data_IF_891814080502
#
_entry.id   IF_891814080502
#
_cell.length_a   1.000
_cell.length_b   1.000
_cell.length_c   1.000
_cell.angle_alpha   90.00
_cell.angle_beta   90.00
_cell.angle_gamma   90.00
#
_symmetry.space_group_name_H-M   'P 1'
#
loop_
_entity.id
_entity.type
_entity.pdbx_description
1 polymer ?
#
# COMPACT_ATOMS: atom_id res chain seq x y z
N UNK A 1 -6.85 -24.97 -2.81
CA UNK A 1 -7.09 -25.60 -0.71
C UNK A 1 -6.98 -24.42 0.20
N UNK A 2 -8.20 -24.08 0.72
CA UNK A 2 -7.80 -22.63 1.89
C UNK A 2 -7.00 -23.10 2.83
N UNK A 3 -6.07 -21.96 3.35
CA UNK A 3 -5.14 -22.29 4.26
C UNK A 3 -5.47 -22.34 5.68
N UNK A 4 -5.39 -23.62 6.56
CA UNK A 4 -5.61 -23.14 7.79
C UNK A 4 -4.88 -22.25 8.61
N UNK A 5 -5.76 -21.94 9.87
CA UNK A 5 -5.45 -21.07 10.56
C UNK A 5 -4.16 -20.94 11.02
N UNK A 6 -3.58 -22.35 11.59
CA UNK A 6 -2.45 -22.49 11.90
C UNK A 6 -1.39 -21.87 10.57
N UNK A 7 -1.49 -22.58 9.59
CA UNK A 7 -0.57 -22.01 8.42
C UNK A 7 -0.88 -20.18 8.21
N UNK A 8 -2.21 -19.69 8.26
CA UNK A 8 -2.42 -18.28 8.06
C UNK A 8 -1.30 -17.27 8.89
N UNK A 9 -1.54 -18.17 10.55
CA UNK A 9 -0.42 -17.25 11.22
C UNK A 9 1.10 -17.72 11.30
N UNK A 10 1.45 -18.84 10.87
CA UNK A 10 2.79 -19.12 10.13
C UNK A 10 3.21 -18.40 8.96
N UNK A 11 2.69 -17.66 7.83
CA UNK A 11 2.51 -17.00 6.72
C UNK A 11 2.85 -15.54 7.68
N UNK A 12 1.79 -15.10 8.23
CA UNK A 12 1.87 -13.80 9.22
C UNK A 12 3.34 -13.84 9.96
N UNK A 13 3.86 -14.84 10.89
CA UNK A 13 4.87 -14.75 11.59
C UNK A 13 6.02 -14.70 10.51
N UNK A 14 6.21 -15.05 9.17
CA UNK A 14 7.55 -14.84 8.31
C UNK A 14 7.15 -13.52 8.05
N UNK A 15 6.15 -12.64 7.75
CA UNK A 15 6.31 -11.72 7.04
C UNK A 15 6.76 -10.52 8.30
N UNK A 16 5.78 -10.99 9.22
CA UNK A 16 6.41 -9.93 10.61
C UNK A 16 7.99 -10.30 11.37
N UNK A 17 8.49 -11.38 10.70
CA UNK A 17 10.13 -11.61 11.51
C UNK A 17 10.96 -10.84 9.96
N UNK A 18 10.22 -10.90 9.17
CA UNK A 18 11.16 -10.69 7.97
C UNK A 18 11.27 -8.78 7.86
N UNK A 19 10.04 -8.36 8.55
CA UNK A 19 10.55 -7.12 8.81
C UNK A 19 11.08 -6.15 9.91
N UNK A 20 10.59 -7.17 11.21
CA UNK A 20 11.88 -6.97 12.49
C UNK A 20 12.86 -6.75 11.79
N UNK A 21 13.83 -7.69 10.79
CA UNK A 21 14.94 -8.24 10.76
C UNK A 21 15.35 -7.35 9.93
N UNK A 22 14.48 -6.62 9.11
CA UNK A 22 14.96 -6.59 7.72
C UNK A 22 15.44 -7.67 6.85
N UNK A 23 15.17 -8.94 6.91
CA UNK A 23 15.49 -9.59 6.48
C UNK A 23 15.02 -10.55 5.08
N UNK A 24 14.73 -9.99 3.70
CA UNK A 24 13.54 -11.12 2.99
C UNK A 24 13.62 -12.44 2.91
N UNK A 25 12.05 -12.89 2.90
CA UNK A 25 12.13 -14.27 3.27
C UNK A 25 11.43 -14.50 1.64
N UNK A 26 11.50 -15.80 1.22
CA UNK A 26 10.92 -16.44 -0.02
C UNK A 26 9.56 -16.13 -0.18
N UNK A 27 8.65 -15.75 -1.52
CA UNK A 27 7.69 -15.82 -1.75
C UNK A 27 6.93 -16.90 -1.17
N UNK A 28 6.03 -16.24 -0.31
CA UNK A 28 4.68 -17.22 0.30
C UNK A 28 3.78 -17.99 -0.41
N UNK A 29 3.76 -17.52 -1.80
CA UNK A 29 3.44 -18.59 -2.79
C UNK A 29 4.08 -19.92 -2.80
N UNK A 30 5.34 -20.07 -2.85
CA UNK A 30 6.38 -20.91 -2.43
C UNK A 30 6.50 -21.70 -1.56
N UNK A 31 6.47 -20.88 -0.78
CA UNK A 31 6.18 -21.64 1.23
C UNK A 31 5.36 -22.22 1.32
N UNK A 32 4.25 -21.72 1.10
CA UNK A 32 2.42 -22.24 1.58
C UNK A 32 1.86 -22.50 0.12
N UNK A 33 2.05 -23.50 -0.42
CA UNK A 33 1.51 -23.84 -1.54
C UNK A 33 -0.51 -24.07 -1.35
N UNK A 34 -0.85 -23.21 -2.47
CA UNK A 34 -2.79 -23.50 -2.55
C UNK A 34 -2.95 -21.60 -1.46
N UNK A 35 -1.65 -20.69 -1.37
CA UNK A 35 -2.19 -19.53 -0.55
C UNK A 35 -2.80 -18.82 -1.59
N UNK A 36 -4.11 -18.18 -1.43
CA UNK A 36 -4.89 -17.16 -2.47
C UNK A 36 -5.16 -15.97 -1.68
N UNK A 37 -5.61 -15.01 -3.09
CA UNK A 37 -5.62 -14.09 -2.55
C UNK A 37 -6.70 -13.90 -1.11
N UNK A 38 -8.39 -14.66 -1.31
CA UNK A 38 -8.73 -14.73 0.41
C UNK A 38 -7.71 -14.89 1.72
N UNK A 39 -7.00 -16.09 1.63
CA UNK A 39 -5.63 -16.67 2.48
C UNK A 39 -5.12 -14.94 2.47
N UNK A 40 -4.65 -14.73 1.47
CA UNK A 40 -3.73 -13.45 1.99
C UNK A 40 -4.28 -11.85 2.37
N UNK A 41 -5.42 -11.27 2.09
CA UNK A 41 -6.16 -10.63 2.81
C UNK A 41 -7.03 -11.64 3.97
N UNK A 42 -6.64 -12.50 4.69
CA UNK A 42 -6.89 -13.00 6.53
C UNK A 42 -5.56 -13.08 6.50
N UNK A 43 -4.27 -13.09 6.31
CA UNK A 43 -3.01 -12.78 6.75
C UNK A 43 -2.63 -11.44 6.74
N UNK A 44 -2.90 -10.78 6.18
CA UNK A 44 -2.74 -9.31 6.29
C UNK A 44 -3.62 -9.02 7.41
N UNK A 45 -5.08 -8.75 7.43
CA UNK A 45 -6.03 -8.19 8.83
C UNK A 45 -5.65 -9.46 10.09
N UNK A 46 -5.24 -9.95 10.28
CA UNK A 46 -4.70 -10.71 11.31
C UNK A 46 -2.81 -9.89 11.58
N UNK A 47 -2.60 -9.81 10.94
CA UNK A 47 -1.16 -8.88 11.20
C UNK A 47 -1.53 -7.12 11.45
N UNK A 48 -2.68 -6.43 10.88
CA UNK A 48 -3.18 -5.48 11.11
C UNK A 48 -3.64 -5.60 12.65
N UNK A 49 -4.33 -6.40 12.94
CA UNK A 49 -5.16 -6.55 14.02
C UNK A 49 -4.34 -7.08 15.03
N UNK A 50 -3.07 -7.67 14.92
CA UNK A 50 -1.78 -7.64 15.82
C UNK A 50 -1.04 -5.73 16.00
N UNK A 51 -0.96 -5.21 15.37
CA UNK A 51 -0.31 -4.33 15.28
C UNK A 51 -1.44 -2.95 16.32
N UNK A 52 -2.95 -3.33 15.75
CA UNK A 52 -3.84 -2.82 16.79
C UNK A 52 -3.50 -2.94 18.38
N UNK A 53 -4.12 -4.52 18.08
CA UNK A 53 -3.93 -4.77 19.73
C UNK A 53 -2.37 -4.12 20.54
N UNK A 54 -1.34 -3.81 19.94
CA UNK A 54 -0.01 -3.42 20.31
C UNK A 54 -0.41 -1.90 20.50
N UNK A 55 -1.10 -1.06 20.01
CA UNK A 55 -1.44 0.59 20.25
C UNK A 55 -1.79 1.31 19.09
N UNK A 56 -1.03 0.55 17.89
CA UNK A 56 -1.20 1.39 16.15
C UNK A 56 -2.84 1.50 16.02
N UNK A 57 -2.33 2.63 15.30
CA UNK A 57 -4.17 3.09 14.72
C UNK A 57 -3.94 3.27 13.40
N UNK A 58 -5.23 2.38 12.96
CA UNK A 58 -5.30 2.88 11.20
C UNK A 58 -5.86 4.68 10.60
N UNK A 59 -5.05 5.19 10.12
CA UNK A 59 -5.46 6.32 9.52
C UNK A 59 -5.49 6.51 8.29
N UNK A 60 -5.60 5.18 7.24
CA UNK A 60 -5.95 5.05 5.95
C UNK A 60 -5.63 3.86 5.44
N UNK A 61 -5.91 4.03 4.07
CA UNK A 61 -5.68 2.88 3.24
C UNK A 61 -4.99 3.17 1.83
N UNK A 62 -4.06 2.44 1.33
CA UNK A 62 -3.53 2.41 -0.04
C UNK A 62 -3.99 1.63 -1.00
N UNK A 63 -4.39 1.63 -2.16
CA UNK A 63 -4.79 1.19 -3.66
C UNK A 63 -3.46 0.58 -4.41
N UNK A 64 -3.36 -0.02 -4.57
CA UNK A 64 -2.06 -0.56 -5.30
C UNK A 64 -2.44 -1.22 -6.42
N UNK A 65 -2.12 -1.08 -8.02
CA UNK A 65 -2.57 -1.89 -9.30
C UNK A 65 -3.33 -0.87 -9.44
N UNK A 66 -3.88 0.29 -9.41
CA UNK A 66 -4.74 1.16 -10.42
C UNK A 66 -4.46 1.33 -11.83
N UNK A 67 -3.19 0.93 -12.16
CA UNK A 67 -2.51 0.92 -13.84
C UNK A 67 -3.11 0.14 -14.19
N UNK A 68 -4.08 -0.37 -15.51
CA UNK A 68 -4.52 -1.05 -16.67
C UNK A 68 -3.31 -1.85 -16.78
N UNK A 69 -2.55 -1.38 -17.37
CA UNK A 69 -0.96 -1.65 -17.47
C UNK A 69 -0.48 -2.57 -16.47
N UNK A 70 -0.43 -2.45 -15.29
CA UNK A 70 0.15 -3.01 -14.42
C UNK A 70 -0.56 -4.20 -13.96
N UNK A 71 -2.09 -4.33 -13.75
CA UNK A 71 -3.10 -5.04 -13.84
C UNK A 71 -2.39 -6.48 -14.64
N UNK A 72 -2.59 -5.96 -15.74
CA UNK A 72 -2.29 -6.78 -16.76
C UNK A 72 -0.87 -7.59 -17.02
N UNK A 73 0.37 -6.93 -16.32
CA UNK A 73 1.17 -7.26 -15.95
C UNK A 73 1.23 -8.64 -15.24
N UNK A 74 0.61 -8.14 -14.14
CA UNK A 74 0.58 -9.16 -13.34
C UNK A 74 -0.95 -10.52 -13.07
N UNK A 75 -1.26 -10.31 -14.26
CA UNK A 75 -2.51 -11.21 -14.67
C UNK A 75 -3.54 -11.13 -13.80
N UNK A 76 -3.92 -9.65 -13.27
CA UNK A 76 -5.03 -10.06 -12.29
C UNK A 76 -5.95 -8.46 -12.75
N UNK A 77 -7.13 -9.07 -12.04
CA UNK A 77 -8.59 -7.93 -12.83
C UNK A 77 -9.21 -6.72 -11.86
N UNK A 78 -8.32 -6.85 -11.07
CA UNK A 78 -8.89 -5.85 -9.96
C UNK A 78 -7.37 -5.15 -8.77
N UNK A 79 -7.76 -3.78 -8.37
CA UNK A 79 -6.56 -3.59 -7.54
C UNK A 79 -6.46 -4.32 -6.27
N UNK A 80 -5.66 -4.24 -5.66
CA UNK A 80 -5.37 -4.42 -4.29
C UNK A 80 -5.52 -3.61 -3.04
N UNK A 81 -5.24 -3.29 -1.89
CA UNK A 81 -5.02 -2.58 -0.99
C UNK A 81 -4.26 -2.95 0.09
N UNK A 82 -3.77 -2.08 0.93
CA UNK A 82 -2.87 -2.20 2.16
C UNK A 82 -3.42 -0.78 3.10
N UNK A 83 -3.41 -1.00 4.75
CA UNK A 83 -3.67 -0.19 5.53
C UNK A 83 -2.59 0.45 5.71
N UNK A 84 -2.63 1.54 6.23
CA UNK A 84 -1.53 2.74 6.35
C UNK A 84 -1.77 3.33 8.72
N UNK A 85 -1.06 2.70 8.65
CA UNK A 85 -0.74 3.04 10.39
C UNK A 85 -0.45 4.30 10.64
N UNK A 86 -0.26 4.81 11.79
CA UNK A 86 -0.01 5.96 12.72
C UNK A 86 1.44 6.00 12.45
N UNK A 87 2.55 5.18 12.69
CA UNK A 87 3.65 5.02 13.18
C UNK A 87 4.07 4.87 11.57
N UNK A 88 3.61 4.94 10.54
CA UNK A 88 3.89 4.67 8.89
C UNK A 88 3.98 5.79 8.39
N UNK A 89 3.07 6.99 8.71
CA UNK A 89 3.15 8.30 8.02
C UNK A 89 4.36 9.01 8.49
N UNK A 90 4.91 9.64 7.29
CA UNK A 90 6.25 10.47 7.77
C UNK A 90 5.93 12.11 7.57
N UNK A 91 6.73 12.92 8.13
CA UNK A 91 6.28 14.44 7.85
C UNK A 91 7.11 14.54 6.24
N UNK A 92 6.80 15.65 5.78
CA UNK A 92 7.15 16.47 4.63
C UNK A 92 8.40 17.13 5.03
N UNK A 93 9.47 16.83 4.04
CA UNK A 93 10.85 17.36 4.16
C UNK A 93 11.39 16.43 5.28
N UNK A 94 11.23 15.85 5.86
CA UNK A 94 11.49 15.02 7.07
C UNK A 94 12.67 13.81 5.91
N UNK A 95 13.28 13.19 7.32
CA UNK A 95 14.66 12.01 6.40
C UNK A 95 13.76 10.62 7.12
N UNK A 96 13.77 9.34 6.23
CA UNK A 96 13.16 8.21 6.81
C UNK A 96 14.73 7.21 6.37
N UNK A 97 15.05 6.63 7.44
CA UNK A 97 16.75 5.66 6.86
C UNK A 97 15.85 4.25 5.40
N UNK A 98 16.82 4.30 5.05
CA UNK A 98 16.84 3.02 3.90
C UNK A 98 16.68 1.70 4.94
N UNK A 99 17.71 1.71 6.04
CA UNK A 99 18.46 0.79 6.88
C UNK A 99 16.76 -0.03 7.59
N UNK A 100 15.72 0.90 7.37
CA UNK A 100 14.51 0.32 8.59
C UNK A 100 14.07 -0.93 7.33
N UNK A 101 13.93 -0.79 6.08
CA UNK A 101 13.37 -1.30 5.16
C UNK A 101 14.38 -2.64 4.49
N UNK A 102 13.31 -3.49 3.81
CA UNK A 102 14.34 -4.75 2.81
C UNK A 102 14.54 -4.08 2.02
N UNK A 103 13.46 -3.86 0.68
CA UNK A 103 14.31 -3.48 -0.52
C UNK A 103 13.31 -2.55 -0.94
N UNK A 104 13.27 -0.92 0.01
CA UNK A 104 12.09 -0.06 -0.75
C UNK A 104 12.05 1.05 -2.12
N UNK A 105 11.23 1.34 -2.40
CA UNK A 105 11.15 2.01 -3.34
C UNK A 105 10.28 3.32 -2.90
N UNK A 106 10.18 3.95 -4.21
CA UNK A 106 8.76 5.22 -4.09
C UNK A 106 8.42 5.23 -5.31
N UNK A 107 6.96 5.37 -4.97
CA UNK A 107 5.57 5.67 -5.30
C UNK A 107 5.01 7.50 -5.27
N UNK A 108 5.10 8.06 -6.55
CA UNK A 108 4.12 8.96 -6.66
C UNK A 108 2.65 8.71 -6.69
N UNK A 109 1.97 9.42 -5.84
CA UNK A 109 0.58 9.18 -5.33
C UNK A 109 -0.14 10.25 -5.62
N UNK A 110 -1.50 10.74 -5.27
CA UNK A 110 -2.40 11.20 -4.57
C UNK A 110 -3.16 10.70 -3.78
N UNK A 111 -3.22 11.76 -2.78
CA UNK A 111 -3.61 11.57 -1.44
C UNK A 111 -5.09 11.99 -1.08
N UNK A 112 -5.96 11.47 -0.96
CA UNK A 112 -7.30 11.59 -0.37
C UNK A 112 -7.71 11.84 1.19
N UNK A 113 -8.27 13.59 1.39
CA UNK A 113 -8.61 13.11 2.79
C UNK A 113 -9.97 13.17 2.95
N UNK A 114 -10.62 12.06 3.42
CA UNK A 114 -11.94 11.82 3.57
C UNK A 114 -12.71 12.78 4.55
N UNK A 115 -13.94 13.56 4.50
CA UNK A 115 -14.35 14.43 5.56
C UNK A 115 -15.45 13.43 6.35
N UNK A 116 -15.85 12.16 5.56
CA UNK A 116 -16.78 11.36 5.96
C UNK A 116 -16.23 9.93 5.61
N UNK A 117 -16.80 9.02 6.09
CA UNK A 117 -16.30 7.45 6.18
C UNK A 117 -17.30 7.10 4.42
N UNK A 118 -16.41 5.85 4.00
CA UNK A 118 -17.02 5.46 2.61
C UNK A 118 -16.97 3.74 3.11
N UNK A 119 -18.13 3.14 2.83
CA UNK A 119 -17.95 1.66 3.35
C UNK A 119 -19.30 0.68 2.54
N UNK A 120 -19.33 -0.14 2.36
CA UNK A 120 -20.03 -1.22 1.84
C UNK A 120 -20.16 -1.26 0.24
N UNK A 121 -20.60 -2.20 -0.43
CA UNK A 121 -20.68 -2.45 -1.89
C UNK A 121 -21.20 -1.33 -3.02
N UNK A 122 -20.93 -1.04 -3.52
CA UNK A 122 -21.67 0.24 -4.58
C UNK A 122 -21.04 1.31 -4.46
N UNK A 123 -20.70 1.65 -3.82
CA UNK A 123 -19.56 3.39 -3.90
C UNK A 123 -19.03 3.65 -4.83
N UNK A 124 -19.92 4.48 -5.35
CA UNK A 124 -19.14 5.34 -6.59
C UNK A 124 -17.92 6.68 -6.54
N UNK A 125 -17.59 6.72 -7.82
CA UNK A 125 -16.81 8.02 -8.03
C UNK A 125 -17.39 9.24 -7.65
N UNK A 126 -18.65 9.61 -7.49
CA UNK A 126 -19.47 10.68 -6.96
C UNK A 126 -19.30 10.33 -5.68
N UNK A 127 -19.73 9.33 -4.84
CA UNK A 127 -19.67 9.21 -3.51
C UNK A 127 -17.87 9.67 -2.71
N UNK A 128 -17.34 9.10 -3.74
CA UNK A 128 -15.39 9.17 -3.10
C UNK A 128 -15.38 10.82 -3.38
N UNK A 129 -16.07 11.63 -4.12
CA UNK A 129 -15.70 12.68 -4.66
C UNK A 129 -16.59 13.55 -3.54
N UNK A 130 -17.54 13.61 -3.09
CA UNK A 130 -18.29 13.94 -1.91
C UNK A 130 -17.71 13.70 -0.82
N UNK A 131 -17.74 12.64 -0.01
CA UNK A 131 -16.49 12.60 0.63
C UNK A 131 -15.47 12.93 1.14
N UNK A 132 -15.16 13.35 -0.01
CA UNK A 132 -13.46 14.24 -0.22
C UNK A 132 -13.46 15.37 0.04
N UNK A 133 -12.71 16.01 1.60
CA UNK A 133 -13.02 17.53 1.44
C UNK A 133 -11.16 17.99 1.23
N UNK A 134 -10.31 16.91 0.90
CA UNK A 134 -9.39 17.72 0.27
C UNK A 134 -7.66 16.42 -0.55
N UNK A 135 -7.51 17.02 -1.35
CA UNK A 135 -6.14 16.12 -1.90
C UNK A 135 -4.86 16.89 -1.33
N UNK A 136 -4.09 15.86 -1.83
CA UNK A 136 -2.46 16.29 -1.05
C UNK A 136 -1.86 15.21 -2.46
N UNK A 137 -0.43 16.11 -3.14
CA UNK A 137 0.39 15.17 -3.74
C UNK A 137 1.24 14.11 -2.52
N UNK A 138 1.33 13.11 -2.87
CA UNK A 138 2.51 11.88 -1.97
C UNK A 138 3.39 11.26 -2.30
N UNK A 139 4.00 10.92 -1.61
CA UNK A 139 4.80 9.68 -1.65
C UNK A 139 4.68 8.35 -1.09
N UNK A 140 4.00 7.12 -1.28
CA UNK A 140 4.68 6.06 -0.71
C UNK A 140 5.85 5.52 -0.68
N UNK A 141 6.46 5.00 0.39
CA UNK A 141 7.31 4.43 0.54
C UNK A 141 6.84 2.51 0.78
N UNK A 142 6.76 1.76 -0.99
CA UNK A 142 6.26 0.75 -0.74
C UNK A 142 7.89 -0.16 -0.61
N UNK A 143 7.71 -1.52 0.45
CA UNK A 143 8.79 -2.17 0.74
C UNK A 143 8.23 -3.64 0.86
N UNK A 144 8.99 -4.49 0.09
CA UNK A 144 8.42 -6.22 -0.13
C UNK A 144 9.64 -6.97 0.77
N UNK A 145 8.96 -7.66 1.95
CA UNK A 145 9.15 -8.86 3.06
C UNK A 145 9.47 -9.84 2.31
N UNK A 146 9.36 -10.03 0.72
CA UNK A 146 9.70 -10.67 -0.25
C UNK A 146 11.01 -10.79 -0.79
N UNK A 147 11.44 -11.93 -1.05
CA UNK A 147 12.97 -11.47 -1.63
C UNK A 147 13.12 -11.03 -2.67
N UNK A 148 13.79 -10.18 -3.52
CA UNK A 148 13.80 -9.66 -4.85
C UNK A 148 12.38 -9.29 -5.49
N UNK A 149 11.48 -8.81 -4.89
CA UNK A 149 10.33 -8.16 -5.37
C UNK A 149 9.78 -9.99 -6.04
N UNK A 150 10.13 -10.67 -5.76
CA UNK A 150 9.07 -12.53 -6.69
C UNK A 150 8.30 -12.22 -6.06
N UNK A 151 6.82 -11.08 -6.40
CA UNK A 151 5.95 -11.38 -5.95
C UNK A 151 4.79 -11.90 -6.45
N UNK A 152 3.84 -12.83 -6.21
CA UNK A 152 2.25 -12.78 -6.86
C UNK A 152 1.46 -11.78 -6.23
N UNK A 153 0.46 -11.73 -6.53
CA UNK A 153 -1.27 -10.82 -6.16
C UNK A 153 -0.99 -11.42 -4.44
N UNK A 154 -1.38 -12.45 -4.27
CA UNK A 154 -1.00 -13.17 -3.12
C UNK A 154 -0.09 -13.15 -1.95
N UNK A 155 1.17 -12.88 -2.60
CA UNK A 155 2.25 -12.37 -2.11
C UNK A 155 2.30 -11.04 -1.79
N UNK A 156 2.04 -9.74 -2.70
CA UNK A 156 2.26 -8.63 -2.12
C UNK A 156 0.41 -8.51 -1.14
N UNK A 157 -0.40 -8.82 -0.99
CA UNK A 157 -1.81 -8.58 -0.17
C UNK A 157 -1.69 -8.85 0.90
N UNK A 158 -0.59 -10.75 1.30
CA UNK A 158 -0.96 -10.48 2.54
C UNK A 158 0.60 -9.93 2.81
N UNK A 159 1.50 -9.51 2.55
CA UNK A 159 2.13 -8.59 2.80
C UNK A 159 2.44 -6.79 2.87
N UNK A 160 0.43 -6.85 3.49
CA UNK A 160 -0.42 -5.09 3.00
C UNK A 160 -0.07 -4.62 1.94
N UNK A 161 -0.06 -5.45 0.94
CA UNK A 161 -0.17 -4.55 -0.46
C UNK A 161 1.63 -3.82 -0.31
N UNK A 162 2.45 -4.57 0.27
CA UNK A 162 3.90 -3.43 0.21
C UNK A 162 3.73 -2.22 0.64
N UNK A 163 3.07 -2.16 1.53
CA UNK A 163 3.00 -0.73 2.10
C UNK A 163 3.84 -0.25 3.12
N UNK A 164 4.41 0.32 3.67
CA UNK A 164 5.24 0.57 4.15
C UNK A 164 5.70 2.01 4.87
N UNK A 165 5.25 2.92 4.14
CA UNK A 165 5.23 4.56 4.54
C UNK A 165 4.83 5.41 3.59
N UNK A 166 4.11 6.65 4.18
CA UNK A 166 3.57 7.91 3.61
C UNK A 166 4.18 8.92 3.69
N UNK A 167 3.92 9.98 2.75
CA UNK A 167 4.92 11.45 3.01
C UNK A 167 3.97 11.73 2.38
N UNK A 168 2.97 12.48 3.13
CA UNK A 168 2.05 14.06 2.36
C UNK A 168 2.44 15.21 2.42
N UNK A 169 2.39 15.80 1.12
CA UNK A 169 2.80 17.20 0.88
C UNK A 169 1.40 18.14 1.38
N UNK A 170 1.58 19.30 1.00
CA UNK A 170 0.61 20.05 1.20
C UNK A 170 -1.05 19.61 0.99
N UNK A 171 -2.14 19.96 0.99
CA UNK A 171 -3.19 19.41 1.25
C UNK A 171 -4.27 20.97 0.58
N UNK A 172 -4.76 20.28 -0.47
CA UNK A 172 -5.71 21.68 -1.02
C UNK A 172 -6.87 21.12 -1.14
N UNK A 173 -7.79 21.89 -1.15
CA UNK A 173 -9.43 21.84 -0.40
C UNK A 173 -9.86 21.17 -2.22
N UNK A 174 -10.92 20.13 -2.10
CA UNK A 174 -10.73 19.35 -3.42
C UNK A 174 -11.53 20.45 -4.66
N UNK A 175 -12.42 21.40 -3.99
CA UNK A 175 -13.04 22.54 -4.61
C UNK A 175 -11.78 23.51 -5.70
N UNK A 176 -10.68 23.36 -5.03
CA UNK A 176 -9.55 24.27 -5.18
C UNK A 176 -8.72 23.17 -6.21
N UNK A 177 -8.65 21.95 -6.34
CA UNK A 177 -8.20 20.65 -6.89
C UNK A 177 -8.12 20.93 -8.18
N UNK A 178 -7.10 20.85 -9.46
CA UNK A 178 -7.27 20.51 -10.78
C UNK A 178 -7.85 19.48 -11.15
N UNK A 179 -8.35 19.08 -12.20
CA UNK A 179 -9.14 17.60 -12.48
C UNK A 179 -7.52 16.67 -12.36
N UNK A 180 -7.97 15.71 -11.64
CA UNK A 180 -7.10 15.01 -10.84
C UNK A 180 -6.68 13.75 -11.86
N UNK A 181 -7.85 13.47 -13.35
CA UNK A 181 -7.31 12.59 -14.43
C UNK A 181 -6.48 13.35 -15.17
N UNK A 182 -5.90 14.41 -15.09
CA UNK A 182 -4.94 15.98 -15.75
C UNK A 182 -3.54 15.77 -14.98
N UNK A 183 -4.15 15.32 -13.92
CA UNK A 183 -2.47 16.08 -13.11
C UNK A 183 -1.44 15.48 -13.71
N UNK A 184 -0.13 16.17 -13.91
CA UNK A 184 1.49 15.59 -14.08
C UNK A 184 1.87 15.50 -13.03
N UNK A 185 2.43 14.16 -12.56
CA UNK A 185 3.11 14.04 -11.60
C UNK A 185 4.77 13.46 -12.22
N UNK A 186 5.97 14.54 -11.60
CA UNK A 186 6.95 14.18 -12.06
C UNK A 186 8.23 13.56 -11.05
N UNK A 187 8.66 12.27 -10.41
CA UNK A 187 9.59 11.89 -9.87
C UNK A 187 10.76 13.08 -9.76
N UNK A 188 11.18 13.56 -9.16
CA UNK A 188 12.38 14.20 -9.24
C UNK A 188 13.39 13.84 -8.35
N UNK A 189 14.78 13.33 -8.44
CA UNK A 189 15.39 12.61 -7.61
C UNK A 189 16.66 13.34 -7.73
N UNK A 190 17.59 13.86 -6.38
CA UNK A 190 18.84 14.65 -6.74
C UNK A 190 19.04 16.05 -7.85
N UNK A 191 17.74 16.69 -8.00
CA UNK A 191 17.77 17.47 -8.66
C UNK A 191 17.44 17.02 -10.41
N UNK A 192 17.60 15.77 -10.42
CA UNK A 192 17.29 14.61 -11.79
C UNK A 192 15.93 13.96 -11.77
N UNK A 193 14.98 14.39 -12.76
CA UNK A 193 13.84 13.52 -13.54
C UNK A 193 13.65 12.30 -13.89
N UNK A 194 13.34 11.35 -12.71
CA UNK A 194 13.56 9.99 -13.32
C UNK A 194 12.64 9.35 -13.70
N UNK A 195 11.70 9.59 -12.93
CA UNK A 195 10.16 8.86 -13.58
C UNK A 195 9.35 10.44 -14.14
N UNK A 196 8.05 10.25 -14.76
CA UNK A 196 6.85 10.86 -15.22
C UNK A 196 5.25 10.16 -15.36
N UNK A 197 4.27 10.58 -14.70
CA UNK A 197 3.47 9.98 -14.94
C UNK A 197 2.06 11.07 -14.77
N UNK A 198 1.13 10.53 -15.19
CA UNK A 198 -0.59 11.20 -14.97
C UNK A 198 -1.29 10.62 -14.16
N UNK A 199 -2.11 11.27 -13.77
CA UNK A 199 -3.59 11.14 -12.38
C UNK A 199 -4.29 9.97 -13.66
N UNK A 200 -4.52 9.61 -14.53
CA UNK A 200 -5.15 8.51 -15.46
C UNK A 200 -4.24 7.61 -15.86
#
# INVERSE_FOLDING_TARGET
>A
MTLTDAQREEAGGLLREAERRVAPIDPLSELMPGLDVADAYAVQRDNIARRLAAGATVVGHKVGLTAAAMRRLLGVDEPDFGHLLDDMVHRDGGSVSAARYCAPRIEPEICFRLAEPLSGPGVTVDDVLAATEAVAPALEIVDSRIRDWKITLADTVADNASSAGLVCGAWTPLAEAPDLAAVLVDLVVDGERVASGSGS
#
